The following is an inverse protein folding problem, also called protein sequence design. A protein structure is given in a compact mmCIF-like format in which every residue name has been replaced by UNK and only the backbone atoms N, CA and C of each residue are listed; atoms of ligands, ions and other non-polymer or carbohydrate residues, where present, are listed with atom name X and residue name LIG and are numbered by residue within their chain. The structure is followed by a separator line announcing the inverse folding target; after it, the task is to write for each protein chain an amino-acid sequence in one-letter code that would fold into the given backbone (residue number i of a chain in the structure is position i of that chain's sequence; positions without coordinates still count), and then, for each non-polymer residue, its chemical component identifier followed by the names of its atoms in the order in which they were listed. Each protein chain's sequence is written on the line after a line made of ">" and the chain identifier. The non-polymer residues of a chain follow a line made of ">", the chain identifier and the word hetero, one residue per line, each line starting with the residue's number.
data_IF_097146648429
#
_entry.id   IF_097146648429
#
_cell.length_a   1.000
_cell.length_b   1.000
_cell.length_c   1.000
_cell.angle_alpha   90.00
_cell.angle_beta   90.00
_cell.angle_gamma   90.00
#
_symmetry.space_group_name_H-M   'P 1'
#
loop_
_entity.id
_entity.type
_entity.pdbx_description
1 polymer ?
#
# COMPACT_ATOMS: atom_id res chain seq x y z
N UNK A 1 -12.19 -7.38 -5.45
CA UNK A 1 -11.22 -6.70 -6.53
C UNK A 1 -10.05 -7.87 -6.84
N UNK A 2 -10.04 -7.88 -8.29
CA UNK A 2 -8.89 -8.69 -8.40
C UNK A 2 -7.23 -8.07 -7.99
N UNK A 3 -6.54 -9.57 -7.89
CA UNK A 3 -5.44 -8.94 -6.69
C UNK A 3 -4.59 -8.52 -7.66
N UNK A 4 -4.47 -8.89 -8.40
CA UNK A 4 -3.80 -7.90 -9.50
C UNK A 4 -3.86 -6.20 -9.54
N UNK A 5 -4.81 -6.10 -9.57
CA UNK A 5 -5.61 -4.53 -9.63
C UNK A 5 -5.40 -3.88 -8.05
N UNK A 6 -5.77 -4.50 -7.02
CA UNK A 6 -5.87 -5.06 -5.77
C UNK A 6 -3.88 -3.89 -5.90
N UNK A 7 -3.05 -5.29 -6.14
CA UNK A 7 -1.48 -4.53 -5.75
C UNK A 7 -1.38 -3.52 -7.03
N UNK A 8 -1.95 -3.47 -7.65
CA UNK A 8 -1.21 -2.02 -8.37
C UNK A 8 -2.15 -0.60 -7.97
N UNK A 9 -3.19 -1.20 -7.48
CA UNK A 9 -3.57 0.37 -6.61
C UNK A 9 -3.44 0.69 -5.20
N UNK A 10 -3.09 -0.68 -4.48
CA UNK A 10 -2.17 -0.20 -3.22
C UNK A 10 -0.79 0.33 -3.46
N UNK A 11 0.17 0.45 -4.81
CA UNK A 11 1.41 0.80 -4.65
C UNK A 11 1.14 2.14 -5.27
N UNK A 12 0.17 2.56 -6.16
CA UNK A 12 -0.10 3.98 -6.39
C UNK A 12 -0.24 4.63 -5.62
N UNK A 13 -1.10 4.20 -4.47
CA UNK A 13 -1.69 4.79 -3.39
C UNK A 13 -1.25 5.28 -1.89
N UNK A 14 0.23 4.19 -2.54
CA UNK A 14 1.25 4.30 -0.95
C UNK A 14 2.27 5.24 -1.52
N UNK A 15 2.55 5.10 -3.02
CA UNK A 15 3.60 6.00 -3.14
C UNK A 15 2.60 7.51 -3.32
N UNK A 16 1.98 8.07 -3.66
CA UNK A 16 0.93 9.46 -3.92
C UNK A 16 0.65 9.59 -1.85
N UNK A 17 0.45 8.75 -1.11
CA UNK A 17 0.28 9.00 0.10
C UNK A 17 1.56 9.86 0.63
N UNK A 18 2.48 9.20 0.22
CA UNK A 18 4.38 9.41 0.90
C UNK A 18 4.67 10.25 0.33
N UNK A 19 4.90 10.75 -1.09
CA UNK A 19 5.77 11.50 -2.02
C UNK A 19 4.57 12.69 -1.17
N UNK A 20 3.19 12.67 -0.77
CA UNK A 20 2.19 14.17 -1.21
C UNK A 20 2.51 14.38 0.27
N UNK A 21 2.40 13.27 1.50
CA UNK A 21 2.59 13.81 2.70
C UNK A 21 4.11 14.57 2.80
N UNK A 22 4.76 13.90 1.93
CA UNK A 22 6.45 14.53 2.13
C UNK A 22 6.76 16.27 1.63
N UNK A 23 5.78 16.46 0.44
CA UNK A 23 5.69 17.61 0.15
C UNK A 23 4.81 18.56 0.60
N UNK A 24 3.79 17.99 1.23
CA UNK A 24 3.40 18.53 2.24
C UNK A 24 3.98 19.59 3.34
N UNK A 25 4.52 18.50 4.02
CA UNK A 25 5.85 18.60 5.10
C UNK A 25 6.93 19.38 4.98
N UNK A 26 7.07 19.60 3.65
CA UNK A 26 8.29 20.42 3.45
C UNK A 26 7.43 21.86 3.01
N UNK A 27 6.31 21.88 2.24
CA UNK A 27 6.56 23.33 2.13
C UNK A 27 5.82 24.11 3.78
N UNK A 28 5.06 23.30 4.17
CA UNK A 28 4.58 23.74 5.74
C UNK A 28 5.69 24.26 6.21
N UNK A 29 7.35 23.12 6.37
CA UNK A 29 8.27 23.75 6.74
C UNK A 29 9.26 25.20 6.32
N UNK A 30 9.15 24.85 4.88
CA UNK A 30 9.59 26.21 4.15
C UNK A 30 8.44 27.62 4.24
N UNK A 31 7.53 27.50 4.87
CA UNK A 31 6.61 28.61 4.60
C UNK A 31 6.77 28.95 6.56
N UNK A 32 7.61 28.05 7.72
CA UNK A 32 8.02 28.52 8.39
C UNK A 32 6.72 28.09 9.56
N UNK A 33 5.89 27.28 9.10
CA UNK A 33 4.55 26.80 10.10
C UNK A 33 5.24 26.26 10.73
N UNK A 34 6.07 25.02 10.40
CA UNK A 34 6.71 24.19 11.41
C UNK A 34 7.71 23.83 11.29
N UNK A 35 8.85 24.03 12.68
CA UNK A 35 10.15 23.99 12.77
C UNK A 35 10.75 22.57 11.74
N UNK A 36 11.85 23.00 11.35
CA UNK A 36 12.67 21.33 10.67
C UNK A 36 13.56 21.05 11.91
N UNK A 37 12.41 20.21 12.73
CA UNK A 37 12.84 19.15 14.00
C UNK A 37 13.09 17.66 13.05
N UNK A 38 13.89 17.38 13.96
CA UNK A 38 14.12 15.58 13.85
C UNK A 38 12.60 15.27 13.61
N UNK A 39 11.43 15.62 14.57
CA UNK A 39 10.21 14.75 14.35
C UNK A 39 9.37 14.85 12.54
N UNK A 40 9.49 15.79 12.19
CA UNK A 40 8.78 16.20 10.72
C UNK A 40 9.02 14.52 10.30
N UNK A 41 9.91 14.30 9.61
CA UNK A 41 10.11 13.09 9.07
C UNK A 41 9.53 11.64 9.32
N UNK A 42 9.09 11.94 10.85
CA UNK A 42 8.47 10.82 11.46
C UNK A 42 6.93 11.10 11.22
N UNK A 43 6.40 12.12 11.31
CA UNK A 43 4.95 12.82 11.26
C UNK A 43 4.58 12.30 9.88
N UNK A 44 5.56 12.83 8.87
CA UNK A 44 5.47 12.40 7.63
C UNK A 44 5.08 11.34 7.38
N UNK A 45 6.34 10.38 7.61
CA UNK A 45 5.86 8.95 7.56
C UNK A 45 4.64 8.33 8.28
N UNK A 46 3.97 8.57 9.61
CA UNK A 46 3.16 8.62 10.43
C UNK A 46 1.85 8.93 9.09
N UNK A 47 1.30 10.06 9.34
CA UNK A 47 0.42 10.75 8.12
C UNK A 47 0.12 10.09 6.67
N UNK A 48 1.34 9.68 6.24
CA UNK A 48 1.64 9.06 4.89
C UNK A 48 0.90 7.72 4.91
N UNK A 49 0.98 6.96 6.12
CA UNK A 49 0.83 5.49 6.84
C UNK A 49 -0.96 5.29 6.62
N UNK A 50 -1.10 6.46 7.15
CA UNK A 50 -2.96 6.32 7.12
C UNK A 50 -3.34 5.63 6.27
N UNK A 51 -3.49 6.81 5.10
CA UNK A 51 -4.58 6.20 3.78
C UNK A 51 -4.28 4.91 3.36
N UNK A 52 -2.99 4.33 3.49
CA UNK A 52 -2.64 3.02 3.18
C UNK A 52 -3.18 2.17 4.00
N UNK A 53 -3.36 2.16 5.50
CA UNK A 53 -3.80 1.28 6.49
C UNK A 53 -5.41 1.45 6.13
N UNK A 54 -6.11 2.70 5.97
CA UNK A 54 -7.30 2.41 5.64
C UNK A 54 -7.61 1.36 4.00
N UNK A 55 -7.39 1.87 3.19
CA UNK A 55 -7.12 0.96 2.24
C UNK A 55 -6.91 -0.44 2.24
N UNK A 56 -6.09 -1.05 3.07
CA UNK A 56 -5.92 -2.17 3.56
C UNK A 56 -7.04 -2.61 4.36
N UNK A 57 -7.68 -1.86 5.00
CA UNK A 57 -8.80 -2.56 6.26
C UNK A 57 -9.81 -2.83 5.05
N UNK A 58 -9.96 -1.39 4.34
CA UNK A 58 -11.64 -1.49 3.90
C UNK A 58 -11.97 -2.32 2.17
N UNK A 59 -10.59 -2.21 1.77
CA UNK A 59 -10.16 -2.92 0.26
C UNK A 59 -9.65 -4.87 0.46
N UNK A 60 -10.02 -5.88 0.32
CA UNK A 60 -9.70 -7.18 -0.20
C UNK A 60 -9.79 -7.79 -1.41
N UNK A 61 -8.74 -8.15 -1.54
CA UNK A 61 -8.41 -9.03 -2.58
C UNK A 61 -9.24 -10.23 -2.99
N UNK A 62 -10.09 -10.36 -3.51
CA UNK A 62 -11.03 -11.34 -3.78
C UNK A 62 -10.89 -12.45 -4.87
N UNK A 63 -10.77 -13.53 -4.64
CA UNK A 63 -10.87 -14.70 -5.80
C UNK A 63 -11.75 -14.54 -6.81
N UNK A 64 -11.88 -14.69 -8.31
CA UNK A 64 -12.53 -14.51 -8.75
C UNK A 64 -13.62 -15.85 -9.17
N UNK A 65 -12.69 -17.18 -9.14
CA UNK A 65 -13.37 -18.64 -9.15
C UNK A 65 -14.30 -18.38 -8.22
N UNK A 66 -13.93 -18.36 -6.69
CA UNK A 66 -14.86 -19.04 -5.73
C UNK A 66 -15.76 -17.66 -4.55
N UNK A 67 -14.93 -16.47 -5.02
CA UNK A 67 -15.77 -15.11 -4.09
C UNK A 67 -14.90 -15.14 -3.01
N UNK A 68 -13.70 -15.94 -2.97
CA UNK A 68 -13.37 -16.13 -1.27
C UNK A 68 -12.16 -14.76 -1.43
N UNK A 69 -11.90 -14.61 0.03
CA UNK A 69 -10.53 -13.56 -0.04
C UNK A 69 -9.20 -14.30 -0.38
N UNK A 70 -8.49 -13.60 -0.86
CA UNK A 70 -7.50 -14.27 -1.01
C UNK A 70 -5.76 -13.50 -0.03
N UNK A 71 -5.02 -14.55 0.45
CA UNK A 71 -3.89 -13.67 1.10
C UNK A 71 -2.66 -13.73 0.65
N UNK A 72 -1.79 -13.44 0.75
CA UNK A 72 -0.07 -13.13 0.46
C UNK A 72 0.28 -14.54 0.58
N UNK A 73 0.79 -15.18 -0.17
CA UNK A 73 1.36 -16.68 0.39
C UNK A 73 2.69 -16.73 0.23
N UNK A 74 3.23 -15.80 -1.13
CA UNK A 74 4.85 -15.68 -0.84
C UNK A 74 4.72 -14.01 -1.42
N UNK A 75 5.53 -13.24 -0.78
CA UNK A 75 5.67 -11.67 -1.40
C UNK A 75 7.05 -12.03 -1.65
N UNK A 76 7.89 -12.80 -2.19
CA UNK A 76 9.28 -12.40 -2.47
C UNK A 76 9.38 -13.54 -3.39
N UNK A 77 10.35 -13.46 -4.41
CA UNK A 77 10.58 -12.35 -5.42
C UNK A 77 9.07 -12.27 -5.80
N UNK A 78 8.10 -12.30 -6.07
CA UNK A 78 7.16 -12.18 -6.59
C UNK A 78 5.77 -12.23 -5.85
N UNK A 79 4.94 -10.81 -5.82
CA UNK A 79 3.46 -11.10 -5.08
C UNK A 79 2.60 -12.03 -5.65
N UNK A 80 2.66 -13.78 -4.88
CA UNK A 80 1.89 -14.44 -5.16
C UNK A 80 0.75 -14.81 -4.36
N UNK A 81 -0.76 -14.17 -4.24
CA UNK A 81 -2.08 -14.42 -3.50
C UNK A 81 -2.39 -15.80 -3.36
N UNK A 82 -2.64 -16.49 -2.77
CA UNK A 82 -3.89 -17.85 -2.26
C UNK A 82 -5.17 -17.44 -1.60
N UNK A 83 -6.03 -18.06 -2.33
CA UNK A 83 -7.38 -18.10 -2.31
C UNK A 83 -7.28 -19.02 -0.42
N UNK A 84 -7.73 -18.19 0.30
CA UNK A 84 -8.42 -19.64 1.52
C UNK A 84 -9.68 -20.38 0.79
N UNK A 85 -10.51 -20.44 0.24
CA UNK A 85 -11.73 -21.52 0.15
C UNK A 85 -11.48 -22.30 -0.56
N UNK A 86 -10.68 -22.19 -2.27
CA UNK A 86 -10.45 -22.69 -3.13
C UNK A 86 -9.13 -23.00 -3.63
N UNK A 87 -7.87 -22.39 -2.76
CA UNK A 87 -6.75 -22.57 -2.83
C UNK A 87 -6.28 -22.48 -3.91
N UNK A 88 -6.73 -21.37 -5.28
CA UNK A 88 -6.24 -21.28 -5.95
C UNK A 88 -5.21 -20.17 -5.64
N UNK A 89 -4.29 -20.11 -7.09
CA UNK A 89 -2.84 -19.31 -6.68
C UNK A 89 -2.84 -18.45 -7.71
N UNK A 90 -2.30 -16.56 -7.80
CA UNK A 90 -2.79 -15.60 -8.66
C UNK A 90 -1.16 -15.43 -8.82
N UNK A 91 0.19 -15.74 -9.15
CA UNK A 91 1.14 -14.74 -9.43
C UNK A 91 0.57 -13.82 -10.08
N UNK A 92 0.91 -12.32 -9.26
CA UNK A 92 0.68 -11.11 -10.06
C UNK A 92 1.63 -10.66 -11.10
N UNK A 93 3.06 -11.23 -11.23
CA UNK A 93 3.58 -10.71 -11.80
C UNK A 93 4.38 -9.88 -11.16
N UNK A 94 3.85 -9.48 -10.06
CA UNK A 94 4.42 -8.23 -9.58
C UNK A 94 5.68 -8.57 -8.17
N UNK A 95 7.02 -8.23 -8.95
CA UNK A 95 8.58 -8.15 -8.34
C UNK A 95 7.83 -7.26 -6.91
N UNK A 96 8.46 -7.67 -6.04
CA UNK A 96 8.43 -7.40 -4.49
C UNK A 96 9.83 -6.26 -4.31
N UNK A 97 10.58 -6.14 -5.23
CA UNK A 97 11.91 -5.59 -5.20
C UNK A 97 12.21 -3.98 -6.15
N UNK A 98 10.63 -4.17 -6.51
CA UNK A 98 10.49 -2.74 -7.49
C UNK A 98 9.28 -2.36 -7.36
#
# INVERSE_FOLDING_TARGET
>A
MNPIEYTKKLRRLAVVSWVGSLVVFLGLAWFGFFPFNEILPLLALLVGTIPIAAFMLLNKATCESCGGQMKISSGYPRIVYRCKKCKSEIDTGIYSDF
#
